data_IF_659105474500
#
_entry.id   IF_659105474500
#
_cell.length_a   1.000
_cell.length_b   1.000
_cell.length_c   1.000
_cell.angle_alpha   90.00
_cell.angle_beta   90.00
_cell.angle_gamma   90.00
#
_symmetry.space_group_name_H-M   'P 1'
#
loop_
_entity.id
_entity.type
_entity.pdbx_description
1 polymer ?
#
# COMPACT_ATOMS: atom_id res chain seq x y z
N UNK A 1 0.04 -16.07 39.36
CA UNK A 1 1.25 -15.33 38.53
C UNK A 1 0.67 -14.65 37.26
N UNK A 2 1.14 -13.86 36.74
CA UNK A 2 0.48 -13.16 35.58
C UNK A 2 2.20 -13.17 35.05
N UNK A 3 2.17 -13.93 33.82
CA UNK A 3 3.42 -14.63 33.32
C UNK A 3 3.81 -13.28 32.38
N UNK A 4 4.46 -12.47 32.00
CA UNK A 4 4.65 -11.35 31.70
C UNK A 4 4.79 -11.53 29.88
N UNK A 5 3.90 -11.45 29.12
CA UNK A 5 4.37 -11.65 27.53
C UNK A 5 5.58 -12.01 27.33
N UNK A 6 6.17 -12.97 26.52
CA UNK A 6 7.86 -12.72 26.29
C UNK A 6 7.69 -11.77 25.08
N UNK A 7 6.70 -11.07 24.48
CA UNK A 7 6.85 -9.93 23.45
C UNK A 7 6.91 -8.40 24.09
N UNK A 8 7.85 -8.41 24.77
CA UNK A 8 8.67 -6.92 25.46
C UNK A 8 9.24 -5.81 24.58
N UNK A 9 9.67 -6.76 23.13
CA UNK A 9 9.91 -5.69 22.12
C UNK A 9 8.69 -4.67 21.65
N UNK A 10 7.33 -5.21 21.68
CA UNK A 10 6.45 -4.34 20.88
C UNK A 10 6.45 -3.47 21.96
N UNK A 11 5.87 -3.42 23.54
CA UNK A 11 5.99 -2.63 24.44
C UNK A 11 7.12 -1.56 24.80
N UNK A 12 7.63 -2.49 24.70
CA UNK A 12 9.29 -1.20 24.49
C UNK A 12 9.74 -0.17 23.51
N UNK A 13 9.09 -0.64 22.12
CA UNK A 13 9.28 0.01 21.34
C UNK A 13 8.04 1.20 21.73
N UNK A 14 6.95 1.22 21.62
CA UNK A 14 5.99 1.92 22.02
C UNK A 14 6.44 2.95 22.94
N UNK A 15 7.18 2.82 24.26
CA UNK A 15 7.20 3.59 25.60
C UNK A 15 8.84 4.19 25.26
N UNK A 16 9.43 3.76 24.08
CA UNK A 16 11.00 4.28 24.30
C UNK A 16 11.07 5.03 22.69
N UNK A 17 10.65 4.63 21.45
CA UNK A 17 10.84 4.99 20.50
C UNK A 17 9.35 5.67 19.96
N UNK A 18 8.65 6.16 21.03
CA UNK A 18 6.79 6.24 21.10
C UNK A 18 6.04 5.70 19.76
N UNK A 19 5.10 5.94 20.00
CA UNK A 19 3.91 4.85 19.26
C UNK A 19 4.07 5.79 17.85
N UNK A 20 4.29 4.94 16.51
CA UNK A 20 4.50 5.69 15.37
C UNK A 20 3.08 6.73 15.37
N UNK A 21 3.07 8.07 14.69
CA UNK A 21 1.83 8.67 14.42
C UNK A 21 0.89 7.84 13.32
N UNK A 22 -0.39 7.37 13.67
CA UNK A 22 -0.92 6.42 12.57
C UNK A 22 -1.06 7.39 11.51
N UNK A 23 -0.10 7.22 10.57
CA UNK A 23 -0.04 7.71 9.14
C UNK A 23 -1.76 7.86 8.73
N UNK A 24 -2.14 8.41 7.43
CA UNK A 24 -3.35 8.58 7.01
C UNK A 24 -3.75 7.76 6.56
N UNK A 25 -2.94 5.93 5.99
CA UNK A 25 -2.81 5.14 5.59
C UNK A 25 -2.77 5.62 3.87
N UNK A 26 -2.22 6.80 3.08
CA UNK A 26 -2.22 7.18 2.43
C UNK A 26 -0.49 6.78 1.84
N UNK A 27 -0.76 6.57 0.51
CA UNK A 27 0.50 6.08 -0.43
C UNK A 27 1.23 7.34 -0.80
N UNK A 28 2.63 7.81 -0.18
CA UNK A 28 3.11 8.44 -0.68
C UNK A 28 2.40 9.00 -2.15
N UNK A 29 3.20 10.26 -2.47
CA UNK A 29 2.49 10.78 -3.79
C UNK A 29 3.41 10.24 -4.82
N UNK A 30 4.90 10.07 -4.73
CA UNK A 30 5.58 9.27 -5.70
C UNK A 30 4.94 7.96 -5.98
N UNK A 31 4.51 7.04 -5.48
CA UNK A 31 4.22 5.12 -5.92
C UNK A 31 2.80 5.59 -5.82
N UNK A 32 1.89 6.92 -5.35
CA UNK A 32 0.75 6.70 -6.06
C UNK A 32 0.80 7.09 -7.93
N UNK A 33 1.29 7.99 -8.06
CA UNK A 33 1.45 8.14 -9.31
C UNK A 33 2.42 6.97 -10.48
N UNK A 34 3.09 6.47 -9.72
CA UNK A 34 3.53 5.23 -10.65
C UNK A 34 2.16 4.14 -10.36
N UNK A 35 1.56 4.00 -9.60
CA UNK A 35 0.41 3.09 -9.47
C UNK A 35 -0.89 3.94 -10.87
N UNK A 36 -0.51 5.08 -10.95
CA UNK A 36 -1.62 5.84 -11.98
C UNK A 36 -0.86 5.57 -13.82
N UNK A 37 0.77 5.42 -13.32
CA UNK A 37 0.80 5.26 -14.84
C UNK A 37 0.84 3.78 -15.01
N UNK A 38 0.80 2.92 -14.04
CA UNK A 38 1.08 1.58 -14.19
C UNK A 38 -0.62 1.03 -14.43
N UNK A 39 -1.52 1.47 -13.60
CA UNK A 39 -2.97 0.86 -14.28
C UNK A 39 -3.86 1.43 -15.28
N UNK A 40 -3.50 2.80 -15.32
CA UNK A 40 -3.71 3.57 -16.47
C UNK A 40 -3.65 3.23 -17.75
N UNK A 41 -2.34 2.64 -18.03
CA UNK A 41 -1.61 2.46 -19.30
C UNK A 41 -2.21 0.76 -19.68
N UNK A 42 -2.13 -0.10 -18.40
CA UNK A 42 -3.13 -1.29 -18.65
C UNK A 42 -4.22 -1.41 -19.40
N UNK A 43 -5.02 -0.15 -18.35
CA UNK A 43 -6.52 -0.04 -18.53
C UNK A 43 -6.55 0.41 -20.06
N UNK A 44 -6.09 1.49 -20.94
CA UNK A 44 -5.79 2.25 -22.05
C UNK A 44 -5.40 0.89 -22.77
N UNK A 45 -4.33 0.07 -23.01
CA UNK A 45 -4.16 -1.06 -23.50
C UNK A 45 -5.70 -2.20 -23.98
N UNK A 46 -6.44 -2.05 -22.64
CA UNK A 46 -7.79 -2.99 -23.05
C UNK A 46 -8.63 -2.55 -23.67
N UNK A 47 -8.35 -1.17 -23.26
CA UNK A 47 -9.98 -0.15 -23.98
C UNK A 47 -9.70 -0.21 -25.68
N UNK A 48 -8.44 -0.16 -26.22
CA UNK A 48 -7.87 -0.07 -27.59
C UNK A 48 -7.58 -1.39 -27.79
N UNK A 49 -6.95 -2.50 -27.59
CA UNK A 49 -6.62 -3.40 -27.86
C UNK A 49 -7.73 -4.42 -28.05
N UNK A 50 -8.43 -4.53 -26.88
CA UNK A 50 -9.53 -5.63 -27.69
C UNK A 50 -10.68 -4.97 -28.81
N UNK A 51 -11.10 -4.09 -28.81
CA UNK A 51 -11.82 -3.85 -30.15
C UNK A 51 -11.68 -3.78 -31.36
N UNK A 52 -9.76 -4.02 -31.68
CA UNK A 52 -9.62 -4.04 -32.73
C UNK A 52 -9.58 -5.79 -33.09
N UNK A 53 -9.78 -6.77 -31.73
CA UNK A 53 -9.79 -8.22 -32.33
C UNK A 53 -11.31 -8.84 -32.28
N UNK A 54 -11.89 -7.23 -31.45
CA UNK A 54 -13.94 -7.84 -31.48
C UNK A 54 -14.26 -7.48 -33.08
N UNK A 55 -14.31 -6.48 -33.39
CA UNK A 55 -14.30 -5.81 -34.77
C UNK A 55 -14.10 -6.45 -36.47
N UNK A 56 -12.81 -6.83 -36.22
CA UNK A 56 -11.69 -7.31 -37.36
C UNK A 56 -11.58 -8.91 -36.78
#
# INVERSE_FOLDING_TARGET
MQKEPFNDAVDHQQKIEGSPAPGDGTLPLPIRIIGYVLFGSFALMLILGLPGHVLF
#
